data_IF_403764984543
#
_entry.id   IF_403764984543
#
_cell.length_a   1.000
_cell.length_b   1.000
_cell.length_c   1.000
_cell.angle_alpha   90.00
_cell.angle_beta   90.00
_cell.angle_gamma   90.00
#
_symmetry.space_group_name_H-M   'P 1'
#
loop_
_entity.id
_entity.type
_entity.pdbx_description
1 polymer ?
#
# COMPACT_ATOMS: atom_id res chain seq x y z
N UNK A 1 -65.61 -27.75 62.01
CA UNK A 1 -65.28 -26.69 62.15
C UNK A 1 -64.19 -26.63 62.29
N UNK A 2 -63.36 -27.68 62.08
CA UNK A 2 -61.67 -28.01 61.83
C UNK A 2 -61.31 -28.98 60.52
N UNK A 3 -61.73 -28.92 59.52
CA UNK A 3 -61.41 -30.22 58.28
C UNK A 3 -61.40 -28.88 57.25
N UNK A 4 -62.35 -27.36 57.32
CA UNK A 4 -62.00 -26.75 56.24
C UNK A 4 -60.75 -25.86 56.52
N UNK A 5 -60.05 -25.38 57.58
CA UNK A 5 -59.42 -24.69 57.68
C UNK A 5 -57.63 -25.33 57.29
N UNK A 6 -57.75 -26.54 57.57
CA UNK A 6 -56.87 -27.43 56.70
C UNK A 6 -56.49 -27.88 55.29
N UNK A 7 -57.30 -27.50 54.42
CA UNK A 7 -57.10 -27.42 53.11
C UNK A 7 -57.23 -26.30 52.61
N UNK A 8 -57.40 -25.36 52.91
CA UNK A 8 -56.59 -24.06 52.39
C UNK A 8 -55.52 -23.75 53.01
N UNK A 9 -54.97 -24.38 53.97
CA UNK A 9 -53.70 -24.12 53.66
C UNK A 9 -52.69 -24.84 53.25
N UNK A 10 -53.29 -26.12 52.51
CA UNK A 10 -52.49 -26.77 51.97
C UNK A 10 -52.25 -26.50 50.49
N UNK A 11 -52.88 -26.04 49.74
CA UNK A 11 -53.35 -25.58 48.10
C UNK A 11 -52.29 -24.18 48.62
N UNK A 12 -52.13 -22.72 49.38
CA UNK A 12 -52.15 -21.65 49.56
C UNK A 12 -50.34 -22.46 49.49
N UNK A 13 -50.13 -23.09 49.85
CA UNK A 13 -48.49 -23.67 50.10
C UNK A 13 -47.51 -24.38 48.41
N UNK A 14 -48.61 -25.34 47.74
CA UNK A 14 -48.34 -25.74 46.76
C UNK A 14 -48.01 -25.06 45.59
N UNK A 15 -49.01 -24.11 45.05
CA UNK A 15 -49.46 -22.78 44.50
C UNK A 15 -48.04 -21.55 44.81
N UNK A 16 -47.38 -21.31 45.65
CA UNK A 16 -46.24 -20.43 45.52
C UNK A 16 -45.01 -21.19 45.35
N UNK A 17 -44.45 -22.40 45.77
CA UNK A 17 -43.60 -23.30 45.25
C UNK A 17 -43.49 -23.31 43.68
N UNK A 18 -44.92 -23.79 43.10
CA UNK A 18 -44.51 -24.02 41.24
C UNK A 18 -44.37 -22.42 40.73
N UNK A 19 -44.75 -21.72 41.03
CA UNK A 19 -44.43 -20.30 40.35
C UNK A 19 -43.12 -19.40 40.80
N UNK A 20 -42.41 -19.70 41.99
CA UNK A 20 -40.70 -19.85 42.14
C UNK A 20 -40.56 -20.55 41.66
N UNK A 21 -40.63 -21.27 41.05
CA UNK A 21 -39.47 -22.60 40.24
C UNK A 21 -39.93 -22.02 38.57
N UNK A 22 -40.90 -21.58 38.55
CA UNK A 22 -40.89 -21.21 36.84
C UNK A 22 -40.62 -19.49 36.91
N UNK A 23 -40.29 -18.89 37.71
CA UNK A 23 -39.42 -17.67 38.05
C UNK A 23 -37.89 -17.46 37.63
N UNK A 24 -37.91 -18.69 38.61
CA UNK A 24 -36.59 -19.10 38.27
C UNK A 24 -35.88 -19.51 36.70
N UNK A 25 -36.49 -20.60 36.92
CA UNK A 25 -36.37 -21.02 35.32
C UNK A 25 -36.26 -20.02 34.01
N UNK A 26 -37.30 -18.90 34.25
CA UNK A 26 -38.13 -17.47 33.15
C UNK A 26 -36.44 -16.68 33.36
N UNK A 27 -36.04 -16.74 34.32
CA UNK A 27 -34.84 -15.82 35.14
C UNK A 27 -33.44 -16.47 34.24
N UNK A 28 -33.21 -17.90 34.29
CA UNK A 28 -32.22 -18.67 34.16
C UNK A 28 -32.04 -18.72 32.06
N UNK A 29 -33.16 -18.19 31.52
CA UNK A 29 -32.96 -18.18 30.32
C UNK A 29 -33.09 -16.95 29.94
N UNK A 30 -33.24 -15.93 30.47
CA UNK A 30 -33.12 -14.45 29.66
C UNK A 30 -31.54 -14.37 30.63
N UNK A 31 -31.01 -15.04 32.07
CA UNK A 31 -29.83 -14.68 32.21
C UNK A 31 -28.30 -15.72 31.27
N UNK A 32 -28.71 -16.52 30.98
CA UNK A 32 -28.38 -17.49 29.46
C UNK A 32 -27.61 -16.48 28.32
N UNK A 33 -28.16 -15.49 28.21
CA UNK A 33 -27.13 -14.86 27.01
C UNK A 33 -26.59 -13.76 27.61
N UNK A 34 -26.87 -13.23 28.45
CA UNK A 34 -25.88 -12.36 28.97
C UNK A 34 -25.19 -12.84 29.71
N UNK A 35 -24.76 -14.10 30.18
CA UNK A 35 -23.98 -14.73 31.09
C UNK A 35 -22.58 -15.31 29.81
N UNK A 36 -23.17 -15.89 28.43
CA UNK A 36 -22.50 -16.07 27.24
C UNK A 36 -22.07 -14.81 26.33
N UNK A 37 -22.71 -13.68 26.65
CA UNK A 37 -21.67 -12.77 26.08
C UNK A 37 -20.49 -12.11 27.07
N UNK A 38 -20.83 -12.16 28.17
CA UNK A 38 -20.03 -11.68 29.36
C UNK A 38 -18.68 -12.41 29.24
N UNK A 39 -18.88 -14.31 28.73
CA UNK A 39 -17.70 -15.27 28.96
C UNK A 39 -17.18 -14.92 27.39
N UNK A 40 -17.97 -14.55 26.19
CA UNK A 40 -17.78 -14.02 25.19
C UNK A 40 -17.14 -12.87 24.80
N UNK A 41 -16.98 -12.05 25.90
CA UNK A 41 -16.28 -10.49 26.45
C UNK A 41 -15.05 -10.87 26.88
N UNK A 42 -14.73 -12.07 28.15
CA UNK A 42 -14.28 -12.21 28.73
C UNK A 42 -13.15 -12.72 27.75
N UNK A 43 -13.09 -13.55 26.58
CA UNK A 43 -12.38 -14.42 25.76
C UNK A 43 -11.87 -13.69 25.15
N UNK A 44 -11.95 -12.48 24.94
CA UNK A 44 -11.03 -11.62 24.07
C UNK A 44 -10.01 -11.22 24.97
N UNK A 45 -8.84 -12.08 25.48
CA UNK A 45 -7.36 -11.78 25.37
C UNK A 45 -7.37 -10.85 24.27
N UNK A 46 -7.08 -9.83 24.33
CA UNK A 46 -6.37 -9.05 23.53
C UNK A 46 -4.88 -10.10 23.07
N UNK A 47 -4.73 -10.62 22.39
CA UNK A 47 -3.72 -11.49 22.43
C UNK A 47 -2.34 -10.05 21.88
N UNK A 48 -1.93 -9.72 22.58
CA UNK A 48 -0.71 -8.70 22.58
C UNK A 48 -0.17 -10.06 22.37
N UNK A 49 0.03 -9.92 20.86
CA UNK A 49 1.48 -11.18 20.48
C UNK A 49 2.56 -10.73 21.48
N UNK A 50 3.09 -11.84 22.31
CA UNK A 50 3.94 -11.13 22.87
C UNK A 50 5.50 -10.93 22.07
N UNK A 51 5.66 -9.84 22.08
CA UNK A 51 6.99 -8.72 21.08
C UNK A 51 8.01 -9.90 21.97
N UNK A 52 8.19 -11.30 21.11
CA UNK A 52 9.87 -11.45 21.00
C UNK A 52 10.55 -10.11 21.00
N UNK A 53 11.50 -10.32 21.20
CA UNK A 53 12.27 -8.71 20.89
C UNK A 53 13.15 -9.09 19.52
N UNK A 54 13.13 -8.81 18.88
CA UNK A 54 13.27 -9.13 17.34
C UNK A 54 14.87 -8.06 17.57
N UNK A 55 15.80 -7.93 17.22
CA UNK A 55 17.06 -7.54 17.45
C UNK A 55 16.70 -7.16 15.66
N UNK A 56 17.06 -5.64 15.64
CA UNK A 56 16.62 -4.89 14.24
C UNK A 56 15.61 -3.99 14.01
N UNK A 57 15.34 -3.07 13.37
CA UNK A 57 14.56 -2.22 12.71
C UNK A 57 12.85 -3.18 12.21
N UNK A 58 12.31 -2.40 13.49
CA UNK A 58 10.59 -2.34 13.73
C UNK A 58 10.25 -1.45 12.43
N UNK A 59 8.93 -1.91 12.29
CA UNK A 59 7.68 -0.99 11.45
C UNK A 59 6.37 -0.81 12.56
N UNK A 60 5.91 -0.04 12.12
CA UNK A 60 4.27 -0.17 13.42
C UNK A 60 3.57 0.69 12.08
N UNK A 61 2.61 -0.48 11.69
CA UNK A 61 1.43 -0.23 10.74
C UNK A 61 -0.09 0.00 11.26
N UNK A 62 -0.89 0.90 10.87
CA UNK A 62 -2.38 1.02 11.34
C UNK A 62 -3.20 -0.07 10.07
N UNK A 63 -4.10 -1.08 10.49
CA UNK A 63 -5.27 -1.22 9.63
C UNK A 63 -6.80 -1.44 10.27
N UNK A 64 -6.90 -0.07 9.87
CA UNK A 64 -8.26 0.30 10.60
C UNK A 64 -8.19 0.88 11.95
N UNK A 65 -8.94 0.73 12.81
CA UNK A 65 -8.26 1.13 14.69
C UNK A 65 -6.84 0.53 15.31
N UNK A 66 -6.29 -0.76 14.95
CA UNK A 66 -5.38 -2.26 15.17
C UNK A 66 -4.25 -1.38 14.22
N UNK A 67 -3.26 -1.11 15.64
CA UNK A 67 -1.93 -0.54 15.32
C UNK A 67 -1.11 -1.91 15.31
N UNK A 68 -0.20 -2.33 14.81
CA UNK A 68 0.63 -3.79 14.28
C UNK A 68 1.86 -3.36 14.72
N UNK A 69 2.86 -3.99 15.14
CA UNK A 69 4.38 -3.96 15.40
C UNK A 69 5.11 -4.91 14.75
N UNK A 70 5.47 -4.69 13.64
CA UNK A 70 6.47 -5.99 12.93
C UNK A 70 7.68 -5.68 12.20
N UNK A 71 8.77 -6.63 12.47
CA UNK A 71 9.69 -6.50 11.78
C UNK A 71 9.90 -5.74 10.32
N UNK A 72 10.91 -4.73 10.12
CA UNK A 72 11.08 -4.40 8.87
C UNK A 72 10.85 -5.40 7.42
N UNK A 73 11.66 -6.44 7.77
CA UNK A 73 11.48 -7.58 6.96
C UNK A 73 10.70 -8.16 6.42
N UNK A 74 9.30 -8.35 7.79
CA UNK A 74 7.93 -9.09 7.54
C UNK A 74 7.05 -7.73 6.97
N UNK A 75 7.60 -6.23 7.17
CA UNK A 75 6.71 -5.84 6.49
C UNK A 75 6.72 -5.48 4.73
N UNK A 76 7.89 -5.49 5.04
CA UNK A 76 8.59 -5.63 3.20
C UNK A 76 8.04 -6.77 2.22
N UNK A 77 8.03 -7.92 3.11
CA UNK A 77 7.63 -9.07 2.42
C UNK A 77 6.20 -8.21 1.45
N UNK A 78 5.63 -8.29 2.92
CA UNK A 78 3.80 -7.91 2.27
C UNK A 78 4.01 -6.48 1.74
N UNK A 79 4.65 -6.05 1.51
CA UNK A 79 4.91 -4.36 0.93
C UNK A 79 5.09 -4.82 -0.63
N UNK A 80 6.30 -5.78 -0.75
CA UNK A 80 6.70 -6.39 -2.25
C UNK A 80 5.70 -7.00 -2.57
N UNK A 81 5.13 -8.16 -1.88
CA UNK A 81 4.36 -8.68 -2.61
C UNK A 81 2.85 -7.54 -3.00
N UNK A 82 2.61 -6.64 -2.79
CA UNK A 82 1.78 -5.43 -3.07
C UNK A 82 1.79 -4.87 -4.26
N UNK A 83 2.92 -4.89 -4.87
CA UNK A 83 3.25 -3.74 -5.35
C UNK A 83 4.28 -4.42 -6.61
N UNK A 84 4.52 -5.46 -6.89
CA UNK A 84 5.44 -6.47 -8.34
C UNK A 84 5.00 -8.11 -8.02
N UNK A 85 4.64 -8.22 -9.38
CA UNK A 85 4.70 -9.92 -9.51
C UNK A 85 5.39 -10.83 -8.38
N UNK A 86 5.76 -11.61 -7.59
CA UNK A 86 6.24 -12.48 -6.92
C UNK A 86 7.22 -13.48 -7.95
N UNK A 87 6.36 -13.80 -9.04
CA UNK A 87 7.12 -14.64 -10.24
C UNK A 87 8.01 -13.71 -10.91
N UNK A 88 8.20 -12.60 -10.90
CA UNK A 88 9.17 -11.77 -11.65
C UNK A 88 10.94 -12.10 -11.15
N UNK A 89 12.15 -11.65 -12.08
CA UNK A 89 12.89 -12.03 -11.59
C UNK A 89 13.76 -11.73 -10.02
N UNK A 90 14.45 -12.70 -9.42
CA UNK A 90 14.92 -12.68 -8.26
C UNK A 90 15.76 -10.70 -7.88
N UNK A 91 16.72 -10.81 -9.01
CA UNK A 91 17.29 -9.41 -8.86
C UNK A 91 16.67 -8.41 -8.95
N UNK A 92 15.03 -8.24 -10.03
CA UNK A 92 14.05 -6.88 -10.05
C UNK A 92 13.62 -6.94 -8.75
N UNK A 93 13.13 -7.99 -8.05
CA UNK A 93 12.22 -8.21 -7.00
C UNK A 93 13.25 -7.53 -5.37
N UNK A 94 14.38 -7.72 -5.85
CA UNK A 94 15.80 -7.19 -4.60
C UNK A 94 15.30 -5.44 -4.93
N UNK A 95 15.94 -4.52 -6.47
CA UNK A 95 15.62 -3.61 -6.71
C UNK A 95 14.45 -2.96 -5.98
N UNK A 96 13.02 -3.84 -6.09
CA UNK A 96 12.01 -3.10 -5.68
C UNK A 96 12.01 -2.69 -4.44
N UNK A 97 12.65 -4.41 -3.68
CA UNK A 97 12.62 -4.12 -2.15
C UNK A 97 13.45 -2.94 -1.71
N UNK A 98 14.80 -2.75 -2.44
CA UNK A 98 15.46 -1.27 -1.85
C UNK A 98 14.77 -0.41 -1.75
N UNK A 99 14.10 -0.05 -2.88
CA UNK A 99 13.04 1.12 -3.44
C UNK A 99 11.95 1.14 -2.11
N UNK A 100 11.23 0.03 -1.75
CA UNK A 100 10.13 -0.06 -0.33
C UNK A 100 10.82 0.49 0.60
N UNK A 101 12.01 -0.05 0.86
CA UNK A 101 13.16 0.04 2.27
C UNK A 101 13.07 1.90 2.32
N UNK A 102 14.07 1.96 0.98
CA UNK A 102 14.01 3.43 1.13
C UNK A 102 12.99 4.16 1.74
N UNK A 103 11.70 3.88 0.77
CA UNK A 103 10.35 4.54 1.61
C UNK A 103 9.94 4.80 2.84
N UNK A 104 10.65 3.82 3.65
CA UNK A 104 10.38 3.22 5.13
C UNK A 104 11.42 4.54 5.90
N UNK A 105 12.31 4.61 5.16
CA UNK A 105 13.53 5.49 6.01
C UNK A 105 13.26 6.55 5.98
N UNK A 106 12.71 6.97 4.35
CA UNK A 106 12.66 8.64 4.44
C UNK A 106 11.29 8.81 4.94
N UNK A 107 10.25 8.23 5.24
CA UNK A 107 8.74 8.73 5.82
C UNK A 107 9.17 8.31 7.52
N UNK A 108 10.66 8.00 8.34
CA UNK A 108 10.68 8.17 9.40
C UNK A 108 9.69 6.94 9.94
N UNK A 109 9.52 5.75 9.08
CA UNK A 109 8.59 4.59 10.18
C UNK A 109 9.64 3.70 10.17
N UNK A 110 10.51 3.63 10.87
CA UNK A 110 11.36 2.00 11.18
C UNK A 110 12.06 2.91 12.79
N UNK A 111 11.88 2.16 13.41
CA UNK A 111 12.35 2.13 14.95
C UNK A 111 13.59 1.18 14.82
N UNK A 112 14.05 1.42 15.90
CA UNK A 112 15.75 1.12 15.69
C UNK A 112 15.06 0.21 17.69
N UNK A 113 15.49 -1.03 17.72
CA UNK A 113 15.13 -1.65 19.19
C UNK A 113 16.42 -1.91 19.60
N UNK A 114 16.95 -1.02 20.12
CA UNK A 114 18.77 -1.50 21.07
C UNK A 114 18.30 -2.24 21.87
N UNK A 115 19.39 -3.31 21.81
CA UNK A 115 18.85 -4.48 23.05
C UNK A 115 20.12 -4.24 24.10
N UNK A 116 19.86 -3.35 25.41
CA UNK A 116 20.72 -3.27 26.28
C UNK A 116 21.53 -4.38 26.73
N UNK A 117 22.49 -4.68 26.51
CA UNK A 117 23.25 -6.01 27.01
C UNK A 117 23.70 -5.23 28.06
N UNK A 118 23.53 -5.28 29.76
CA UNK A 118 23.44 -5.24 30.35
C UNK A 118 25.34 -5.69 31.05
N UNK A 119 26.15 -4.61 32.02
CA UNK A 119 27.35 -4.98 32.28
C UNK A 119 27.13 -3.61 33.54
N UNK A 120 27.42 -4.36 34.65
CA UNK A 120 27.46 -3.53 35.95
C UNK A 120 28.89 -2.48 35.81
N UNK A 121 28.89 -1.28 36.40
CA UNK A 121 30.48 -0.36 36.62
C UNK A 121 29.66 1.06 36.74
N UNK A 122 29.81 1.57 37.92
CA UNK A 122 29.88 2.84 38.48
C UNK A 122 30.61 3.74 37.99
N UNK A 123 30.67 4.76 37.23
CA UNK A 123 31.53 6.06 36.85
C UNK A 123 30.42 7.23 36.58
N UNK A 124 30.19 7.96 37.31
CA UNK A 124 29.79 9.31 36.98
C UNK A 124 30.35 10.41 35.88
N UNK A 125 29.50 10.36 35.66
CA UNK A 125 29.44 12.22 34.81
C UNK A 125 30.70 12.76 34.04
N UNK A 126 30.67 13.24 32.43
CA UNK A 126 30.48 14.26 32.32
C UNK A 126 30.48 13.99 30.75
N UNK A 127 29.27 15.27 29.85
CA UNK A 127 29.74 15.86 29.00
C UNK A 127 28.92 14.85 27.48
N UNK A 128 27.56 15.57 27.46
CA UNK A 128 27.51 16.41 26.16
C UNK A 128 25.92 16.55 25.58
N UNK A 129 25.35 17.46 26.07
CA UNK A 129 24.06 18.05 24.97
C UNK A 129 23.89 17.76 23.68
N UNK A 130 23.88 16.92 22.96
CA UNK A 130 23.42 16.80 21.64
C UNK A 130 22.12 15.44 21.81
N UNK A 131 20.86 15.84 22.61
CA UNK A 131 20.01 15.33 22.70
C UNK A 131 19.52 15.15 21.06
N UNK A 132 19.43 13.98 20.19
CA UNK A 132 18.95 13.33 19.34
C UNK A 132 17.18 13.80 19.33
N UNK A 133 16.74 14.46 19.33
CA UNK A 133 15.18 14.65 19.44
C UNK A 133 14.54 13.29 19.00
N UNK A 134 14.48 12.23 19.47
CA UNK A 134 13.75 10.97 19.11
C UNK A 134 12.43 11.35 18.31
N UNK A 135 12.68 11.44 17.02
CA UNK A 135 11.58 11.80 16.33
C UNK A 135 10.78 10.42 16.27
N UNK A 136 9.20 10.71 17.46
CA UNK A 136 8.65 9.54 17.12
C UNK A 136 8.07 9.26 15.80
N UNK A 137 8.14 7.55 15.58
CA UNK A 137 8.54 7.16 14.24
C UNK A 137 6.59 7.44 13.78
N UNK A 138 6.70 7.88 12.70
CA UNK A 138 5.38 7.75 11.98
C UNK A 138 4.31 6.44 12.04
N UNK A 139 3.28 6.12 11.76
CA UNK A 139 2.46 5.00 11.72
C UNK A 139 2.36 4.94 10.45
N UNK A 140 2.54 3.44 9.86
CA UNK A 140 2.30 3.14 8.14
C UNK A 140 0.74 3.03 8.10
N UNK A 141 -0.34 4.08 7.51
CA UNK A 141 -2.27 3.80 7.77
C UNK A 141 -2.26 4.02 5.96
N UNK A 142 -3.41 4.20 5.91
CA UNK A 142 -3.99 4.00 4.49
C UNK A 142 -3.81 4.96 4.08
N UNK A 143 -3.37 6.06 3.88
CA UNK A 143 -3.04 7.46 3.17
C UNK A 143 -1.36 7.49 3.29
N UNK A 144 -0.75 6.51 3.89
CA UNK A 144 0.82 6.79 3.59
C UNK A 144 1.57 6.42 2.48
N UNK A 145 0.88 5.70 1.74
CA UNK A 145 1.13 5.44 0.06
C UNK A 145 1.52 4.34 -0.19
N UNK A 146 1.90 3.55 1.27
CA UNK A 146 1.97 2.01 0.52
C UNK A 146 0.68 1.02 0.41
N UNK A 147 0.55 0.11 -0.25
CA UNK A 147 -0.31 -0.89 -0.68
C UNK A 147 0.98 -2.16 0.11
N UNK A 148 -0.36 -2.75 0.98
CA UNK A 148 0.54 -4.08 2.08
C UNK A 148 -0.52 -5.11 1.50
N UNK A 149 -0.25 -6.41 1.62
CA UNK A 149 -0.36 -7.62 1.72
C UNK A 149 -0.16 -8.28 2.83
N UNK A 150 -1.61 -8.61 3.93
CA UNK A 150 -0.94 -9.49 5.10
C UNK A 150 -0.83 -10.98 4.44
N UNK A 151 -0.14 -11.58 5.71
CA UNK A 151 0.19 -13.08 5.02
C UNK A 151 -1.18 -14.05 4.78
N UNK A 152 -2.24 -14.18 4.97
CA UNK A 152 -3.57 -14.34 4.59
C UNK A 152 -4.08 -13.95 2.92
N UNK A 153 -4.08 -12.50 3.19
CA UNK A 153 -4.01 -12.05 1.49
C UNK A 153 -3.17 -12.46 0.75
N UNK A 154 -2.18 -12.69 0.76
CA UNK A 154 -0.99 -13.17 0.14
C UNK A 154 -1.50 -14.44 -0.26
N UNK A 155 -1.32 -15.40 0.64
CA UNK A 155 -1.91 -16.78 0.73
C UNK A 155 -2.96 -17.14 -0.53
N UNK A 156 -3.64 -16.04 -0.41
CA UNK A 156 -5.63 -15.96 -1.55
C UNK A 156 -4.84 -15.58 -2.52
N UNK A 157 -3.79 -14.67 -3.04
CA UNK A 157 -3.32 -14.03 -3.77
C UNK A 157 -2.92 -15.46 -4.85
N UNK A 158 -1.60 -16.27 -4.14
CA UNK A 158 -0.88 -16.79 -5.30
C UNK A 158 -1.44 -18.79 -5.03
N UNK A 159 -2.53 -18.22 -4.13
CA UNK A 159 -3.10 -19.98 -4.35
C UNK A 159 -1.72 -21.12 -3.71
N UNK A 160 -1.90 -22.23 -4.52
CA UNK A 160 -0.88 -23.03 -4.25
C UNK A 160 0.68 -22.69 -4.44
N UNK A 161 0.98 -21.82 -4.87
CA UNK A 161 2.06 -20.90 -5.12
C UNK A 161 3.09 -20.42 -4.10
N UNK A 162 1.58 -20.31 -3.45
CA UNK A 162 2.01 -19.06 -2.37
C UNK A 162 3.81 -19.60 -1.25
N UNK A 163 3.45 -20.57 -1.16
CA UNK A 163 4.97 -21.12 0.05
C UNK A 163 6.39 -20.89 -1.00
N UNK A 164 6.04 -20.72 -1.99
CA UNK A 164 7.17 -20.61 -3.29
C UNK A 164 7.50 -19.05 -2.99
N UNK A 165 6.14 -18.44 -3.51
CA UNK A 165 6.24 -17.45 -3.76
C UNK A 165 6.49 -15.99 -2.67
N UNK A 166 6.15 -16.61 -1.69
CA UNK A 166 6.26 -16.21 -0.32
C UNK A 166 7.83 -16.15 -0.31
N UNK A 167 9.19 -17.69 -0.20
CA UNK A 167 10.24 -17.50 0.06
C UNK A 167 10.76 -16.42 -1.23
N UNK A 168 10.58 -16.27 -2.41
CA UNK A 168 10.83 -15.67 -2.99
C UNK A 168 11.37 -14.53 -2.81
N UNK A 169 9.93 -13.34 -2.40
CA UNK A 169 9.94 -11.95 -1.66
C UNK A 169 10.82 -12.25 -0.48
N UNK A 170 10.45 -12.83 0.30
CA UNK A 170 11.97 -13.15 1.84
C UNK A 170 13.35 -13.16 1.14
N UNK A 171 13.19 -13.63 0.51
CA UNK A 171 15.01 -13.95 -0.20
C UNK A 171 15.67 -12.58 -0.58
N UNK A 172 14.63 -11.93 -1.97
CA UNK A 172 14.21 -10.40 -2.10
C UNK A 172 14.92 -9.70 -1.29
N UNK A 173 13.23 -9.27 0.07
CA UNK A 173 14.18 -8.77 1.07
C UNK A 173 15.13 -8.81 1.76
N UNK A 174 15.32 -10.13 2.05
CA UNK A 174 16.65 -10.71 2.79
C UNK A 174 18.82 -10.17 1.84
N UNK A 175 18.67 -10.54 1.11
CA UNK A 175 19.62 -10.45 -0.29
C UNK A 175 19.84 -8.70 -0.61
N UNK A 176 18.16 -7.75 -0.04
CA UNK A 176 18.51 -6.50 -0.56
C UNK A 176 18.93 -6.12 0.63
N UNK A 177 19.16 -6.28 2.24
CA UNK A 177 19.20 -5.55 3.22
C UNK A 177 20.36 -4.66 3.63
N UNK A 178 20.52 -4.00 4.43
CA UNK A 178 21.03 -2.72 4.39
C UNK A 178 21.48 -1.59 3.42
N UNK A 179 20.74 -2.29 1.77
CA UNK A 179 20.54 -1.01 0.82
C UNK A 179 19.56 -0.06 0.81
N UNK A 180 19.58 1.00 0.84
CA UNK A 180 18.73 2.01 0.60
C UNK A 180 19.22 3.22 -0.57
N UNK A 181 18.00 4.07 -1.08
CA UNK A 181 18.54 4.96 -2.14
C UNK A 181 18.38 6.54 -1.65
N UNK A 182 19.83 7.01 -1.60
CA UNK A 182 19.99 8.19 -0.74
C UNK A 182 19.89 9.64 -1.50
N UNK A 183 19.56 10.35 -1.56
CA UNK A 183 19.57 11.46 -2.44
C UNK A 183 19.98 12.81 -1.41
N UNK A 184 21.69 13.70 -1.50
CA UNK A 184 22.24 14.44 -0.49
C UNK A 184 22.59 13.87 0.61
N UNK A 185 22.39 12.73 1.05
CA UNK A 185 22.51 12.40 2.31
C UNK A 185 20.99 12.29 3.08
N UNK A 186 20.07 12.04 2.52
CA UNK A 186 19.02 11.22 3.13
C UNK A 186 18.34 10.22 1.96
N UNK A 187 17.64 9.66 2.98
CA UNK A 187 16.76 8.54 2.15
C UNK A 187 15.78 9.09 1.34
N UNK A 188 15.35 8.46 -0.04
CA UNK A 188 14.69 9.05 -0.78
C UNK A 188 13.26 7.82 -1.29
N UNK A 189 12.11 8.20 -1.21
CA UNK A 189 11.01 7.74 -1.46
C UNK A 189 10.76 7.75 -3.10
N UNK A 190 11.69 6.63 -3.75
CA UNK A 190 11.84 6.83 -5.27
C UNK A 190 10.76 6.14 -5.65
N UNK A 191 9.62 6.77 -6.82
CA UNK A 191 9.18 6.24 -7.50
C UNK A 191 9.08 5.25 -8.42
N UNK A 192 8.54 4.59 -8.19
CA UNK A 192 8.19 3.41 -9.73
C UNK A 192 6.78 3.08 -10.42
N UNK A 193 6.68 1.84 -11.67
CA UNK A 193 5.68 1.47 -11.79
C UNK A 193 5.80 0.63 -12.49
N UNK A 194 4.49 0.04 -13.11
CA UNK A 194 4.29 -1.57 -13.49
C UNK A 194 5.15 -1.09 -15.45
N UNK A 195 4.80 -0.34 -16.45
CA UNK A 195 5.27 -0.33 -17.54
C UNK A 195 4.91 0.80 -18.18
N UNK A 196 5.89 1.18 -19.17
CA UNK A 196 5.92 2.69 -19.73
C UNK A 196 5.25 2.70 -20.65
N UNK A 197 5.60 4.40 -21.33
CA UNK A 197 5.02 4.55 -22.83
C UNK A 197 6.28 3.99 -23.92
N UNK A 198 7.59 3.42 -23.60
CA UNK A 198 8.77 3.36 -23.89
C UNK A 198 10.05 3.98 -23.49
N UNK A 199 9.43 4.80 -22.44
CA UNK A 199 10.41 5.76 -21.62
C UNK A 199 10.12 6.01 -20.58
N UNK A 200 10.74 6.16 -19.12
CA UNK A 200 10.14 6.84 -18.22
C UNK A 200 9.98 8.49 -18.34
N UNK A 201 9.90 9.08 -17.59
CA UNK A 201 9.20 10.78 -17.86
C UNK A 201 10.36 11.54 -16.69
N UNK A 202 10.55 12.87 -17.05
CA UNK A 202 11.97 12.98 -16.39
C UNK A 202 11.11 14.09 -15.42
N UNK A 203 11.88 13.53 -13.59
CA UNK A 203 12.32 14.25 -12.42
C UNK A 203 11.82 16.04 -12.27
N UNK A 204 12.72 16.42 -13.26
CA UNK A 204 13.25 17.67 -13.40
C UNK A 204 12.12 18.71 -14.34
N UNK A 205 11.92 17.80 -15.41
CA UNK A 205 10.48 18.47 -16.43
C UNK A 205 8.90 18.64 -15.61
N UNK A 206 9.42 17.65 -14.77
CA UNK A 206 7.82 17.47 -13.69
C UNK A 206 8.11 18.50 -12.38
N UNK A 207 8.94 18.54 -12.00
CA UNK A 207 9.28 19.09 -10.44
C UNK A 207 10.44 19.84 -10.17
N UNK A 208 11.24 20.30 -11.28
CA UNK A 208 12.08 21.39 -11.29
C UNK A 208 13.60 20.27 -10.92
N UNK A 209 14.32 21.34 -10.63
CA UNK A 209 15.99 20.48 -10.27
C UNK A 209 15.85 20.25 -9.27
N UNK A 210 15.59 19.93 -7.75
CA UNK A 210 15.50 19.04 -6.90
C UNK A 210 14.85 17.85 -7.11
N UNK A 211 14.69 17.52 -8.03
CA UNK A 211 14.62 16.04 -8.86
C UNK A 211 15.45 15.69 -9.51
N UNK A 212 16.56 16.18 -9.92
CA UNK A 212 17.19 15.87 -10.83
C UNK A 212 18.13 14.57 -10.89
N UNK A 213 17.63 13.49 -9.64
CA UNK A 213 18.06 12.09 -10.01
C UNK A 213 16.84 11.71 -10.42
N UNK A 214 15.88 11.59 -10.90
CA UNK A 214 14.96 10.95 -11.58
C UNK A 214 15.14 11.01 -13.03
N UNK A 215 15.87 10.47 -13.45
CA UNK A 215 15.99 10.69 -15.29
C UNK A 215 14.66 9.74 -15.67
N UNK A 216 14.79 10.62 -17.16
CA UNK A 216 14.10 9.88 -18.34
C UNK A 216 15.05 8.81 -18.99
N UNK A 217 14.58 7.56 -19.42
CA UNK A 217 15.44 6.83 -19.72
C UNK A 217 14.59 5.51 -20.53
N UNK A 218 15.06 5.21 -21.83
CA UNK A 218 14.49 4.39 -22.99
C UNK A 218 14.29 3.12 -21.99
N UNK A 219 12.84 2.84 -22.64
CA UNK A 219 12.23 1.41 -22.20
C UNK A 219 12.10 0.39 -23.30
N UNK A 220 12.83 0.08 -24.33
CA UNK A 220 12.87 -0.51 -25.82
C UNK A 220 12.02 -1.50 -25.58
N UNK A 221 11.96 -2.62 -24.63
CA UNK A 221 11.32 -3.95 -24.65
C UNK A 221 9.80 -3.21 -24.49
N UNK A 222 9.17 -2.32 -23.94
CA UNK A 222 8.32 -2.24 -23.12
C UNK A 222 7.17 -2.71 -24.14
N UNK A 223 7.24 -1.44 -25.40
CA UNK A 223 6.08 -1.76 -26.21
C UNK A 223 6.13 -3.57 -27.18
N UNK A 224 6.51 -4.28 -26.49
CA UNK A 224 6.58 -5.81 -26.83
C UNK A 224 5.45 -6.13 -25.44
N UNK A 225 5.34 -5.42 -24.85
CA UNK A 225 4.02 -6.27 -23.50
C UNK A 225 2.90 -6.17 -23.87
N UNK A 226 1.97 -7.38 -23.58
CA UNK A 226 0.92 -7.62 -24.18
C UNK A 226 -0.20 -6.52 -23.95
N UNK A 227 -0.05 -5.78 -22.73
CA UNK A 227 -0.94 -4.53 -22.28
C UNK A 227 -0.09 -3.32 -22.41
N UNK A 228 0.80 -2.73 -22.99
CA UNK A 228 1.36 -2.32 -23.91
C UNK A 228 0.44 -1.10 -23.84
N UNK A 229 -0.74 -1.33 -25.11
CA UNK A 229 -1.63 -0.76 -25.52
C UNK A 229 -3.15 -1.47 -25.00
N UNK A 230 -3.64 -0.12 -24.53
CA UNK A 230 -5.16 -0.78 -24.17
C UNK A 230 -6.15 0.35 -24.99
N UNK A 231 -7.20 -0.03 -24.81
CA UNK A 231 -8.40 1.02 -25.53
C UNK A 231 -9.52 1.07 -24.92
N UNK A 232 -9.95 1.87 -24.44
CA UNK A 232 -11.52 1.99 -23.70
C UNK A 232 -12.03 2.74 -24.99
N UNK A 233 -13.78 2.44 -24.73
CA UNK A 233 -14.47 3.67 -26.15
C UNK A 233 -15.97 3.53 -25.41
N UNK A 234 -16.36 4.90 -24.99
CA UNK A 234 -17.52 5.01 -24.72
C UNK A 234 -18.77 6.14 -25.56
N UNK A 235 -19.50 6.31 -25.58
CA UNK A 235 -20.35 7.19 -26.27
C UNK A 235 -19.53 8.87 -26.05
N UNK A 236 -19.76 9.46 -26.99
CA UNK A 236 -19.47 10.73 -26.95
C UNK A 236 -19.89 11.69 -25.93
N UNK A 237 -21.03 11.85 -25.67
CA UNK A 237 -22.56 12.38 -24.89
C UNK A 237 -21.58 12.09 -23.92
N UNK A 238 -21.69 10.73 -23.40
CA UNK A 238 -21.05 10.38 -21.99
C UNK A 238 -19.79 10.81 -21.43
N UNK A 239 -18.84 10.95 -22.10
CA UNK A 239 -17.36 11.20 -22.44
C UNK A 239 -17.48 12.81 -22.18
N UNK A 240 -18.06 13.40 -23.03
CA UNK A 240 -18.41 15.07 -22.54
C UNK A 240 -18.80 15.54 -21.47
N UNK A 241 -20.25 14.82 -20.95
CA UNK A 241 -20.52 14.66 -19.81
C UNK A 241 -19.93 14.46 -18.30
N UNK A 242 -18.93 13.81 -18.23
CA UNK A 242 -17.48 13.65 -17.42
C UNK A 242 -16.93 14.64 -17.55
N UNK A 243 -16.52 14.91 -18.64
CA UNK A 243 -15.57 16.38 -18.60
C UNK A 243 -16.21 17.48 -17.73
N UNK A 244 -17.71 17.86 -18.54
CA UNK A 244 -18.38 19.15 -17.89
C UNK A 244 -18.34 18.54 -16.10
N UNK A 245 -18.67 17.66 -15.36
CA UNK A 245 -19.10 17.38 -14.54
C UNK A 245 -17.62 17.46 -13.53
N UNK A 246 -16.59 17.59 -14.32
CA UNK A 246 -15.14 17.89 -13.53
C UNK A 246 -15.00 19.44 -13.82
N UNK A 247 -15.67 20.67 -14.32
CA UNK A 247 -15.95 21.85 -14.70
C UNK A 247 -14.98 21.81 -15.98
N UNK A 248 -14.92 21.16 -16.82
CA UNK A 248 -14.23 21.93 -18.26
C UNK A 248 -15.53 22.03 -18.94
N UNK A 249 -15.40 23.34 -19.31
CA UNK A 249 -16.53 23.72 -20.60
C UNK A 249 -16.13 23.37 -21.85
N UNK A 250 -16.96 22.16 -22.32
CA UNK A 250 -17.25 21.83 -23.55
C UNK A 250 -17.87 22.61 -24.90
N UNK A 251 -17.42 23.45 -25.66
CA UNK A 251 -18.14 23.91 -26.69
C UNK A 251 -19.28 22.77 -27.55
N UNK A 252 -20.62 22.91 -27.48
CA UNK A 252 -21.32 21.91 -28.12
C UNK A 252 -21.33 21.41 -29.17
N UNK A 253 -20.65 22.94 -30.55
CA UNK A 253 -21.07 22.55 -31.74
C UNK A 253 -19.82 21.71 -32.51
N UNK A 254 -18.65 22.26 -31.64
CA UNK A 254 -17.60 21.92 -32.09
C UNK A 254 -16.37 21.60 -31.05
N UNK A 255 -16.68 20.19 -30.42
CA UNK A 255 -15.76 20.03 -29.38
C UNK A 255 -14.06 20.46 -29.45
N UNK A 256 -13.19 20.98 -29.69
CA UNK A 256 -11.90 20.71 -29.77
C UNK A 256 -10.70 20.88 -28.50
N UNK A 257 -10.47 19.91 -27.77
CA UNK A 257 -9.49 19.39 -27.40
C UNK A 257 -7.80 19.20 -27.58
N UNK A 258 -7.40 19.97 -26.63
CA UNK A 258 -6.41 20.13 -26.91
C UNK A 258 -5.54 19.89 -26.01
N UNK A 259 -4.35 18.64 -26.25
CA UNK A 259 -3.25 17.76 -25.22
C UNK A 259 -1.97 18.36 -25.49
N UNK A 260 -1.79 18.90 -24.08
CA UNK A 260 -0.06 19.13 -23.97
C UNK A 260 0.16 18.17 -23.05
N UNK A 261 1.49 17.70 -23.76
CA UNK A 261 2.59 16.52 -23.46
C UNK A 261 3.97 16.73 -22.42
N UNK A 262 4.58 15.91 -21.87
CA UNK A 262 5.96 16.37 -21.67
C UNK A 262 6.70 15.34 -22.55
N UNK A 263 7.74 15.43 -22.78
CA UNK A 263 9.05 14.78 -23.66
C UNK A 263 8.58 13.74 -23.70
N UNK A 264 7.90 12.60 -22.83
CA UNK A 264 7.59 10.90 -22.50
C UNK A 264 6.59 10.73 -23.12
N UNK A 265 5.66 11.73 -23.31
CA UNK A 265 3.91 11.58 -24.49
C UNK A 265 3.19 11.61 -23.36
N UNK A 266 3.52 12.03 -21.58
CA UNK A 266 2.19 11.79 -20.88
C UNK A 266 1.71 12.89 -21.19
N UNK A 267 0.75 12.98 -21.25
CA UNK A 267 -0.31 13.88 -21.01
C UNK A 267 -0.41 14.94 -19.46
N UNK A 268 -0.20 16.13 -19.63
CA UNK A 268 -0.15 17.06 -18.94
C UNK A 268 -1.10 17.56 -18.86
N UNK A 269 -2.09 18.09 -19.88
CA UNK A 269 -3.34 19.09 -19.45
C UNK A 269 -4.28 18.41 -21.03
N UNK A 270 -5.48 18.18 -20.34
CA UNK A 270 -6.70 18.57 -22.23
C UNK A 270 -7.21 19.37 -21.45
N UNK A 271 -7.46 20.63 -22.52
CA UNK A 271 -7.95 21.81 -22.36
C UNK A 271 -9.23 21.64 -23.39
N UNK A 272 -10.52 22.45 -22.74
CA UNK A 272 -11.56 22.46 -23.80
C UNK A 272 -11.64 23.87 -23.62
N UNK A 273 -11.25 24.75 -24.45
CA UNK A 273 -11.91 26.15 -24.85
C UNK A 273 -11.21 26.79 -23.11
N UNK A 274 -11.26 27.62 -22.43
CA UNK A 274 -10.52 28.25 -21.35
C UNK A 274 -10.09 27.51 -20.07
N UNK A 275 -11.47 26.14 -20.09
CA UNK A 275 -10.92 24.89 -19.05
C UNK A 275 -9.90 24.04 -19.26
N UNK A 276 -9.51 24.05 -18.12
CA UNK A 276 -8.45 22.46 -17.93
C UNK A 276 -8.82 21.48 -17.50
N UNK A 277 -8.63 20.24 -17.37
CA UNK A 277 -7.83 19.29 -16.71
C UNK A 277 -6.80 18.72 -16.72
N UNK A 278 -6.35 18.37 -15.31
CA UNK A 278 -4.94 17.45 -15.55
C UNK A 278 -4.85 15.98 -16.24
N UNK A 279 -3.81 15.85 -16.70
CA UNK A 279 -3.65 14.63 -17.15
C UNK A 279 -4.05 13.32 -16.19
N UNK A 280 -3.58 13.19 -15.29
CA UNK A 280 -3.39 12.31 -13.78
C UNK A 280 -4.80 12.26 -13.43
N UNK A 281 -5.80 13.85 -13.28
CA UNK A 281 -6.94 13.47 -12.94
C UNK A 281 -7.80 13.19 -14.12
N UNK A 282 -7.54 13.65 -15.17
CA UNK A 282 -7.93 13.22 -16.66
C UNK A 282 -7.95 11.19 -16.71
N UNK A 283 -6.63 10.92 -16.26
CA UNK A 283 -6.42 9.03 -16.32
C UNK A 283 -7.51 8.69 -14.97
N UNK A 284 -7.36 9.39 -13.99
CA UNK A 284 -8.38 9.04 -12.72
C UNK A 284 -9.55 8.80 -12.83
N UNK A 285 -10.12 9.93 -13.81
CA UNK A 285 -11.64 10.05 -13.91
C UNK A 285 -12.43 9.63 -15.39
N UNK A 286 -11.38 8.69 -16.42
CA UNK A 286 -11.98 8.05 -17.14
C UNK A 286 -11.30 6.15 -16.88
N UNK A 287 -10.28 5.72 -15.36
CA UNK A 287 -10.28 5.28 -14.67
C UNK A 287 -9.16 4.39 -15.87
N UNK A 288 -8.44 5.25 -16.30
CA UNK A 288 -7.10 5.02 -17.54
C UNK A 288 -5.77 4.31 -16.94
N UNK A 289 -4.94 3.38 -17.62
CA UNK A 289 -3.66 2.77 -17.29
C UNK A 289 -2.50 3.70 -16.63
N UNK A 290 -2.84 4.65 -17.39
CA UNK A 290 -1.42 5.88 -17.74
C UNK A 290 -2.10 7.00 -17.96
N UNK A 291 -1.20 8.53 -17.89
CA UNK A 291 -1.92 9.45 -18.62
C UNK A 291 -1.28 9.99 -19.55
N UNK A 292 -0.16 8.53 -20.45
CA UNK A 292 -0.08 8.88 -21.53
C UNK A 292 -1.14 8.24 -22.98
N UNK A 293 -1.82 9.00 -23.28
CA UNK A 293 -3.46 9.06 -23.78
C UNK A 293 -3.83 9.31 -25.22
N UNK A 294 -4.24 8.98 -26.09
CA UNK A 294 -5.14 10.01 -27.46
C UNK A 294 -6.66 9.23 -27.46
N UNK A 295 -6.86 10.04 -27.87
CA UNK A 295 -8.39 10.33 -27.98
C UNK A 295 -8.87 10.65 -29.81
N UNK A 296 -9.50 10.30 -29.80
CA UNK A 296 -10.12 9.64 -31.45
C UNK A 296 -11.68 9.31 -31.10
N UNK A 297 -12.33 10.20 -32.18
CA UNK A 297 -13.98 9.78 -32.10
C UNK A 297 -14.20 8.94 -33.27
N UNK A 298 -15.10 8.69 -33.45
CA UNK A 298 -15.46 7.34 -34.30
C UNK A 298 -16.28 7.06 -34.13
N UNK A 299 -17.60 7.26 -35.06
CA UNK A 299 -19.09 6.67 -35.00
C UNK A 299 -19.91 6.78 -33.95
N UNK A 300 -19.50 8.41 -33.29
CA UNK A 300 -20.17 9.14 -32.40
C UNK A 300 -19.35 8.37 -31.09
N UNK A 301 -18.84 7.94 -30.73
CA UNK A 301 -17.68 7.32 -29.86
C UNK A 301 -16.65 7.95 -29.80
N UNK A 302 -16.31 8.53 -28.25
CA UNK A 302 -15.15 8.62 -28.36
C UNK A 302 -14.10 7.26 -27.90
N UNK A 303 -13.12 6.93 -28.71
CA UNK A 303 -11.55 5.93 -28.57
C UNK A 303 -10.50 6.59 -27.23
N UNK A 304 -10.03 6.05 -26.23
CA UNK A 304 -9.21 6.93 -25.77
C UNK A 304 -8.20 5.30 -25.79
N UNK A 305 -7.30 5.33 -26.70
CA UNK A 305 -5.80 4.21 -26.98
C UNK A 305 -4.65 5.24 -25.70
N UNK A 306 -4.53 4.17 -24.38
CA UNK A 306 -3.49 4.50 -23.47
C UNK A 306 -2.26 3.57 -23.86
N UNK A 307 -0.90 3.87 -23.45
CA UNK A 307 -0.10 3.61 -23.39
C UNK A 307 0.50 3.40 -22.41
N UNK A 308 1.15 1.79 -21.91
CA UNK A 308 1.60 2.09 -20.72
C UNK A 308 0.45 1.08 -19.07
N UNK A 309 1.37 1.65 -18.38
CA UNK A 309 0.57 1.37 -16.89
C UNK A 309 1.23 1.82 -15.78
N UNK A 310 0.93 2.95 -14.98
CA UNK A 310 1.10 3.80 -14.29
C UNK A 310 1.89 5.30 -14.47
N UNK A 311 2.17 6.01 -13.26
CA UNK A 311 2.81 7.37 -13.73
C UNK A 311 3.60 7.53 -14.76
N UNK A 312 4.82 6.82 -14.95
CA UNK A 312 5.85 6.24 -15.92
C UNK A 312 7.16 7.25 -15.03
N UNK A 313 6.90 7.40 -14.07
CA UNK A 313 8.21 8.03 -13.30
C UNK A 313 9.12 7.19 -12.14
N UNK A 314 10.59 7.25 -12.51
CA UNK A 314 11.52 6.23 -11.34
C UNK A 314 11.50 4.87 -12.59
N UNK A 315 10.97 3.93 -11.08
CA UNK A 315 11.81 2.41 -11.73
C UNK A 315 10.33 2.01 -12.78
N UNK A 316 10.90 1.73 -14.01
CA UNK A 316 9.63 0.71 -15.09
C UNK A 316 10.07 -0.70 -14.06
N UNK A 317 8.93 -1.78 -13.61
CA UNK A 317 9.22 -3.18 -12.97
C UNK A 317 9.02 -3.92 -14.11
N UNK A 318 8.35 -3.65 -15.26
CA UNK A 318 8.41 -4.89 -16.67
C UNK A 318 9.97 -4.41 -17.07
N UNK A 319 10.56 -3.30 -17.80
CA UNK A 319 11.82 -3.01 -17.89
C UNK A 319 12.99 -3.64 -16.87
N UNK A 320 13.00 -3.52 -15.81
CA UNK A 320 13.75 -3.77 -14.62
C UNK A 320 13.53 -5.54 -14.45
N UNK A 321 12.67 -6.36 -14.90
CA UNK A 321 12.51 -8.07 -14.95
C UNK A 321 13.20 -8.12 -16.40
N UNK A 322 13.07 -7.19 -17.21
CA UNK A 322 13.71 -7.76 -18.85
C UNK A 322 15.30 -7.41 -18.75
N UNK A 323 15.45 -6.93 -17.94
CA UNK A 323 16.74 -6.54 -17.87
C UNK A 323 17.75 -7.61 -16.45
N UNK A 324 17.11 -8.31 -15.83
CA UNK A 324 17.23 -9.01 -14.75
C UNK A 324 17.20 -10.37 -15.20
N UNK A 325 16.63 -10.74 -16.55
CA UNK A 325 16.72 -11.74 -17.19
C UNK A 325 17.25 -11.72 -18.16
N UNK A 326 18.22 -10.86 -18.29
CA UNK A 326 19.29 -10.59 -19.38
C UNK A 326 20.95 -10.66 -18.20
N UNK A 327 20.54 -11.03 -17.32
CA UNK A 327 21.26 -11.29 -16.23
C UNK A 327 21.79 -10.01 -15.39
N UNK A 328 21.27 -9.12 -15.60
CA UNK A 328 21.73 -7.59 -14.98
C UNK A 328 20.94 -7.65 -13.40
N UNK A 329 22.35 -7.37 -12.31
CA UNK A 329 22.05 -7.08 -10.85
C UNK A 329 20.80 -6.11 -10.22
N UNK A 330 20.63 -5.96 -9.03
CA UNK A 330 19.66 -5.45 -8.23
C UNK A 330 20.30 -4.13 -8.21
N UNK A 331 21.42 -4.22 -8.27
CA UNK A 331 22.55 -2.88 -8.59
C UNK A 331 22.37 -2.11 -9.75
N UNK A 332 23.23 -2.77 -11.21
CA UNK A 332 23.05 -2.33 -11.83
C UNK A 332 21.34 -1.79 -13.00
N UNK A 333 20.54 -2.48 -12.19
CA UNK A 333 19.37 -2.01 -12.59
C UNK A 333 18.66 -0.49 -11.66
N UNK A 334 18.97 -0.68 -10.51
CA UNK A 334 19.23 0.76 -9.62
C UNK A 334 19.55 1.90 -10.24
N UNK A 335 21.32 1.12 -11.02
CA UNK A 335 22.27 2.60 -11.10
C UNK A 335 21.60 3.32 -12.57
N UNK A 336 20.57 2.34 -13.45
CA UNK A 336 20.46 2.85 -14.00
C UNK A 336 19.08 3.64 -14.05
N UNK A 337 18.16 3.26 -13.18
CA UNK A 337 17.30 4.34 -13.28
C UNK A 337 17.09 5.50 -11.83
N UNK A 338 18.14 5.31 -11.31
CA UNK A 338 19.01 6.01 -9.80
C UNK A 338 19.86 6.36 -9.57
N UNK A 339 20.70 6.97 -10.61
CA UNK A 339 22.40 6.72 -10.69
C UNK A 339 23.14 7.69 -9.43
N UNK A 340 23.95 6.80 -8.70
CA UNK A 340 24.67 7.68 -7.62
C UNK A 340 23.71 7.17 -6.62
N UNK A 341 22.43 6.79 -6.27
CA UNK A 341 22.03 6.81 -5.13
C UNK A 341 21.66 6.06 -4.60
N UNK A 342 22.34 4.83 -4.75
CA UNK A 342 22.24 3.23 -4.20
C UNK A 342 23.55 3.52 -3.02
N UNK A 343 22.86 3.14 -2.05
CA UNK A 343 23.94 3.11 -0.70
C UNK A 343 24.06 1.68 0.14
N UNK A 344 24.72 1.44 0.48
CA UNK A 344 24.22 0.19 1.74
C UNK A 344 24.97 1.28 3.15
N UNK A 345 24.06 0.66 3.98
CA UNK A 345 24.50 1.02 5.32
C UNK A 345 25.12 0.20 5.85
N UNK A 346 26.20 0.48 6.60
CA UNK A 346 27.17 -0.50 7.23
C UNK A 346 26.57 -1.27 8.50
#
# INVERSE_FOLDING_TARGET
>A
MMQETMEKRANRTVGKSRQKDFFAVLLFFFLLPYTCSSVVRAGQEKTVETIVPVSGRTVRMQSGSDVRTMTEEAFLIGALAAVIPAEYEPEALKAQAVILRSSCVAGGHLEETVLENGTTGAAQESISQNSVSAVEPRIIDSDSGFSYLDKAQRKRLWGEQADVLEERCREAVRASSGYVLEWQGAAVSAPFFRLSAGRTRSGTELFGQESDWCKSIACPVDEAAEDFLQEKSMKTERFFGMLEAEGVSVEKDAPKLVLTRDSAGYVLNVRAGRSSIEGERFRQLFELPSSCFFLEEQGGKMVITTKGIGHGIGLDQYYANALAKQGASAEEILELFFPGLLKKSE
#
